data_IF_681241450962
#
_entry.id   IF_681241450962
#
_cell.length_a   1.000
_cell.length_b   1.000
_cell.length_c   1.000
_cell.angle_alpha   90.00
_cell.angle_beta   90.00
_cell.angle_gamma   90.00
#
_symmetry.space_group_name_H-M   'P 1'
#
loop_
_entity.id
_entity.type
_entity.pdbx_description
1 polymer ?
#
# COMPACT_ATOMS: atom_id res chain seq x y z
N UNK A 1 -68.50 -55.45 -43.27
CA UNK A 1 -68.93 -57.00 -43.37
C UNK A 1 -67.59 -57.93 -42.59
N UNK A 2 -68.14 -58.44 -41.38
CA UNK A 2 -67.45 -58.67 -40.31
C UNK A 2 -68.35 -60.29 -40.27
N UNK A 3 -67.34 -61.52 -40.51
CA UNK A 3 -67.63 -62.61 -40.31
C UNK A 3 -67.70 -63.47 -39.48
N UNK A 4 -68.83 -64.09 -39.38
CA UNK A 4 -69.35 -64.38 -37.67
C UNK A 4 -68.81 -66.16 -37.83
N UNK A 5 -67.66 -66.41 -37.03
CA UNK A 5 -67.62 -67.97 -36.69
C UNK A 5 -68.02 -68.01 -35.34
N UNK A 6 -68.44 -69.10 -34.90
CA UNK A 6 -68.44 -69.58 -33.58
C UNK A 6 -67.77 -69.21 -32.45
N UNK A 7 -68.58 -68.72 -31.34
CA UNK A 7 -68.06 -68.02 -30.03
C UNK A 7 -67.74 -66.83 -29.57
N UNK A 8 -67.35 -66.01 -30.87
CA UNK A 8 -67.36 -64.79 -30.50
C UNK A 8 -68.51 -63.66 -30.92
N UNK A 9 -69.14 -63.48 -30.10
CA UNK A 9 -69.87 -62.14 -30.38
C UNK A 9 -69.73 -60.95 -30.89
N UNK A 10 -69.55 -60.62 -32.08
CA UNK A 10 -69.28 -59.40 -32.42
C UNK A 10 -69.32 -58.26 -31.92
N UNK A 11 -68.91 -57.63 -30.55
CA UNK A 11 -69.46 -56.58 -30.13
C UNK A 11 -69.24 -55.03 -31.18
N UNK A 12 -70.38 -54.29 -31.34
CA UNK A 12 -69.77 -53.13 -31.80
C UNK A 12 -69.75 -52.21 -31.17
N UNK A 13 -68.83 -51.71 -30.95
CA UNK A 13 -68.89 -50.61 -30.17
C UNK A 13 -69.02 -49.36 -30.44
N UNK A 14 -70.25 -49.28 -29.70
CA UNK A 14 -71.00 -47.83 -29.67
C UNK A 14 -69.84 -46.81 -29.26
N UNK A 15 -70.23 -45.84 -30.14
CA UNK A 15 -69.48 -44.32 -30.77
C UNK A 15 -70.33 -43.62 -29.78
N UNK A 16 -69.02 -43.37 -28.61
CA UNK A 16 -70.06 -42.29 -27.76
C UNK A 16 -70.78 -40.81 -28.55
N UNK A 17 -72.08 -40.86 -28.13
CA UNK A 17 -73.08 -39.73 -29.10
C UNK A 17 -72.47 -38.16 -28.63
N UNK A 18 -72.86 -37.43 -29.47
CA UNK A 18 -72.37 -36.14 -29.45
C UNK A 18 -72.23 -35.06 -27.91
N UNK A 19 -73.25 -35.36 -27.70
CA UNK A 19 -73.60 -34.85 -26.19
C UNK A 19 -72.70 -36.08 -25.03
N UNK A 20 -72.67 -37.22 -25.05
CA UNK A 20 -71.49 -37.88 -24.14
C UNK A 20 -70.48 -37.25 -23.99
N UNK A 21 -70.08 -36.86 -25.63
CA UNK A 21 -68.64 -36.20 -25.74
C UNK A 21 -68.65 -34.86 -24.91
N UNK A 22 -69.74 -34.30 -25.20
CA UNK A 22 -69.50 -32.90 -24.60
C UNK A 22 -70.18 -32.89 -22.90
N UNK A 23 -70.60 -33.79 -22.23
CA UNK A 23 -70.59 -33.76 -21.21
C UNK A 23 -69.09 -34.32 -20.75
N UNK A 24 -68.35 -35.05 -21.07
CA UNK A 24 -66.91 -35.78 -20.46
C UNK A 24 -66.00 -34.20 -21.03
N UNK A 25 -66.26 -34.20 -21.71
CA UNK A 25 -64.95 -32.66 -21.99
C UNK A 25 -66.08 -31.38 -21.22
N UNK A 26 -67.18 -31.19 -20.82
CA UNK A 26 -67.69 -30.47 -19.90
C UNK A 26 -66.83 -30.46 -19.00
N UNK A 27 -66.91 -31.40 -18.20
CA UNK A 27 -66.64 -31.92 -16.63
C UNK A 27 -64.98 -31.67 -16.23
N UNK A 28 -63.88 -32.57 -17.73
CA UNK A 28 -62.91 -32.02 -17.94
C UNK A 28 -62.81 -30.72 -17.84
N UNK A 29 -63.20 -29.93 -18.76
CA UNK A 29 -62.77 -28.33 -18.47
C UNK A 29 -63.16 -27.46 -17.10
N UNK A 30 -63.87 -28.10 -16.35
CA UNK A 30 -64.10 -27.78 -15.13
C UNK A 30 -63.19 -28.01 -14.29
N UNK A 31 -63.00 -29.36 -13.95
CA UNK A 31 -61.62 -29.91 -13.25
C UNK A 31 -60.80 -29.35 -13.73
N UNK A 32 -59.94 -28.68 -14.76
CA UNK A 32 -58.78 -27.63 -15.24
C UNK A 32 -59.15 -26.48 -14.85
N UNK A 33 -60.25 -25.81 -14.43
CA UNK A 33 -60.26 -24.80 -13.92
C UNK A 33 -60.46 -24.63 -12.58
N UNK A 34 -60.82 -25.66 -11.84
CA UNK A 34 -60.38 -25.57 -10.70
C UNK A 34 -59.29 -26.08 -10.17
N UNK A 35 -58.02 -26.55 -11.06
CA UNK A 35 -57.14 -27.24 -10.71
C UNK A 35 -55.91 -25.59 -11.23
N UNK A 36 -56.72 -25.03 -12.01
CA UNK A 36 -55.49 -23.37 -12.78
C UNK A 36 -56.11 -22.72 -11.23
N UNK A 37 -57.29 -22.45 -10.53
CA UNK A 37 -57.42 -21.39 -9.26
C UNK A 37 -57.07 -21.91 -8.35
N UNK A 38 -56.86 -22.97 -7.69
CA UNK A 38 -56.17 -23.59 -7.15
C UNK A 38 -54.68 -23.06 -7.20
N UNK A 39 -54.48 -23.19 -8.31
CA UNK A 39 -52.98 -22.70 -8.82
C UNK A 39 -52.88 -21.70 -8.67
N UNK A 40 -53.46 -21.04 -9.00
CA UNK A 40 -53.57 -19.17 -9.19
C UNK A 40 -53.68 -19.11 -7.96
N UNK A 41 -54.37 -19.55 -6.54
CA UNK A 41 -54.17 -18.79 -4.67
C UNK A 41 -53.33 -19.68 -4.58
N UNK A 42 -52.42 -20.42 -4.59
CA UNK A 42 -51.40 -20.96 -4.21
C UNK A 42 -50.12 -20.36 -4.54
N UNK A 43 -50.17 -19.85 -5.87
CA UNK A 43 -49.13 -18.43 -6.20
C UNK A 43 -49.04 -17.27 -5.48
N UNK A 44 -50.43 -16.96 -5.55
CA UNK A 44 -50.69 -15.83 -5.09
C UNK A 44 -50.87 -15.65 -3.46
N UNK A 45 -50.86 -16.49 -2.92
CA UNK A 45 -50.48 -16.83 -1.51
C UNK A 45 -49.41 -15.77 -0.59
N UNK A 46 -50.05 -15.52 0.53
CA UNK A 46 -49.28 -14.41 1.40
C UNK A 46 -47.99 -14.97 1.46
N UNK A 47 -47.24 -16.05 1.77
CA UNK A 47 -46.03 -16.82 1.70
C UNK A 47 -45.11 -16.41 0.37
N UNK A 48 -45.32 -17.31 -0.55
CA UNK A 48 -45.22 -16.77 -2.07
C UNK A 48 -45.08 -15.73 -2.51
N UNK A 49 -46.02 -14.73 -2.46
CA UNK A 49 -45.82 -13.34 -2.01
C UNK A 49 -44.81 -12.48 -1.15
N UNK A 50 -43.85 -12.71 -0.12
CA UNK A 50 -43.72 -12.31 0.67
C UNK A 50 -41.86 -13.05 0.25
N UNK A 51 -41.78 -13.82 -0.19
CA UNK A 51 -40.95 -14.67 -1.13
C UNK A 51 -40.48 -14.26 -2.32
N UNK A 52 -41.59 -13.72 -3.11
CA UNK A 52 -41.71 -12.78 -4.71
C UNK A 52 -40.39 -11.32 -4.11
N UNK A 53 -41.35 -10.64 -3.17
CA UNK A 53 -40.98 -9.24 -2.71
C UNK A 53 -39.46 -9.70 -1.90
N UNK A 54 -38.76 -10.21 -0.67
CA UNK A 54 -37.90 -10.55 -0.67
C UNK A 54 -36.51 -11.35 -1.69
N UNK A 55 -36.88 -11.54 -2.57
CA UNK A 55 -36.04 -12.51 -3.96
C UNK A 55 -35.74 -10.64 -5.13
N UNK A 56 -37.03 -9.88 -5.24
CA UNK A 56 -36.71 -8.59 -5.97
C UNK A 56 -36.08 -7.86 -4.42
N UNK A 57 -36.33 -7.70 -3.45
CA UNK A 57 -35.19 -6.61 -2.52
C UNK A 57 -33.76 -7.44 -2.77
N UNK A 58 -33.65 -8.63 -2.66
CA UNK A 58 -32.42 -9.40 -2.41
C UNK A 58 -31.10 -9.16 -3.95
N UNK A 59 -32.14 -8.63 -5.04
CA UNK A 59 -31.78 -8.49 -6.70
C UNK A 59 -31.22 -6.71 -6.45
N UNK A 60 -32.17 -6.04 -5.89
CA UNK A 60 -31.79 -5.03 -5.58
C UNK A 60 -30.53 -4.50 -4.98
N UNK A 61 -30.49 -5.10 -3.57
CA UNK A 61 -29.50 -5.11 -2.90
C UNK A 61 -28.23 -5.86 -3.13
N UNK A 62 -28.19 -6.91 -4.33
CA UNK A 62 -27.00 -6.81 -4.57
C UNK A 62 -26.55 -6.16 -6.11
N UNK A 63 -27.28 -5.38 -6.27
CA UNK A 63 -27.23 -4.44 -7.40
C UNK A 63 -26.52 -2.76 -6.80
N UNK A 64 -27.11 -2.86 -5.50
CA UNK A 64 -26.19 -1.40 -5.47
C UNK A 64 -25.24 -1.70 -4.63
N UNK A 65 -24.54 -2.79 -4.45
CA UNK A 65 -23.66 -3.20 -3.59
C UNK A 65 -22.45 -3.79 -4.70
N UNK A 66 -23.01 -4.16 -6.01
CA UNK A 66 -22.30 -3.96 -7.25
C UNK A 66 -22.33 -2.54 -7.44
N UNK A 67 -22.85 -1.94 -7.53
CA UNK A 67 -22.78 -0.39 -8.31
C UNK A 67 -22.19 0.51 -7.32
N UNK A 68 -21.85 0.37 -6.03
CA UNK A 68 -21.10 0.84 -5.22
C UNK A 68 -19.83 0.58 -4.99
N UNK A 69 -19.24 -0.46 -5.55
CA UNK A 69 -17.75 -1.37 -5.72
C UNK A 69 -16.85 -0.40 -6.32
N UNK A 70 -17.01 0.63 -7.56
CA UNK A 70 -16.17 1.41 -8.44
C UNK A 70 -16.06 2.71 -7.13
N UNK A 71 -16.99 3.35 -6.14
CA UNK A 71 -16.67 4.26 -5.59
C UNK A 71 -16.03 3.99 -4.44
N UNK A 72 -15.48 2.65 -3.86
CA UNK A 72 -14.93 2.34 -2.94
C UNK A 72 -13.75 1.79 -3.62
N UNK A 73 -13.24 1.89 -4.59
CA UNK A 73 -12.09 1.55 -5.29
C UNK A 73 -11.40 2.69 -5.95
N UNK A 74 -11.83 4.10 -6.53
CA UNK A 74 -11.86 5.24 -7.15
C UNK A 74 -10.69 5.71 -5.94
N UNK A 75 -10.73 6.17 -4.52
CA UNK A 75 -9.42 6.41 -3.59
C UNK A 75 -8.07 6.06 -3.63
N UNK A 76 -8.53 4.29 -3.67
CA UNK A 76 -7.12 3.37 -4.06
C UNK A 76 -6.42 3.88 -5.58
N UNK A 77 -7.36 3.52 -6.20
CA UNK A 77 -7.00 4.05 -8.11
C UNK A 77 -5.99 5.62 -7.78
N UNK A 78 -6.88 5.99 -6.97
CA UNK A 78 -6.24 7.84 -6.62
C UNK A 78 -5.04 7.88 -6.40
N UNK A 79 -5.07 6.99 -5.58
CA UNK A 79 -3.76 7.10 -4.28
C UNK A 79 -2.38 6.43 -5.22
N UNK A 80 -3.06 5.13 -6.33
CA UNK A 80 -1.75 4.21 -7.04
C UNK A 80 -0.61 4.73 -8.05
N UNK A 81 -1.08 6.26 -8.40
CA UNK A 81 0.12 6.97 -9.04
C UNK A 81 0.96 7.48 -8.36
N UNK A 82 0.19 8.20 -6.81
CA UNK A 82 1.16 8.27 -6.14
C UNK A 82 2.46 7.96 -5.78
N UNK A 83 1.97 6.70 -5.18
CA UNK A 83 2.70 5.65 -4.69
C UNK A 83 3.67 4.99 -5.86
N UNK A 84 3.53 4.81 -6.73
CA UNK A 84 4.62 4.57 -7.34
C UNK A 84 5.73 5.92 -8.03
N UNK A 85 4.90 6.93 -7.99
CA UNK A 85 5.89 7.66 -8.15
C UNK A 85 7.00 7.99 -6.84
N UNK A 86 6.46 7.59 -5.76
CA UNK A 86 6.94 7.62 -3.89
C UNK A 86 8.31 6.33 -3.98
N UNK A 87 7.65 5.09 -5.07
CA UNK A 87 8.71 4.28 -5.36
C UNK A 87 9.69 4.76 -5.77
N UNK A 88 9.23 5.19 -7.02
CA UNK A 88 10.41 5.60 -7.88
C UNK A 88 11.64 6.06 -7.33
N UNK A 89 11.08 7.34 -7.10
CA UNK A 89 11.69 8.25 -5.95
C UNK A 89 12.94 7.63 -5.23
N UNK A 90 12.30 6.25 -4.47
CA UNK A 90 13.01 5.68 -3.39
C UNK A 90 13.79 5.53 -4.08
N UNK A 91 13.45 4.37 -5.32
CA UNK A 91 14.72 3.81 -5.93
C UNK A 91 15.46 4.58 -6.47
N UNK A 92 15.15 5.65 -7.29
CA UNK A 92 16.48 6.54 -7.54
C UNK A 92 17.79 7.15 -6.39
N UNK A 93 16.53 7.29 -4.76
CA UNK A 93 17.47 7.69 -3.21
C UNK A 93 18.51 6.59 -3.52
N UNK A 94 17.78 5.36 -3.69
CA UNK A 94 18.88 3.93 -3.31
C UNK A 94 20.08 3.89 -3.96
N UNK A 95 19.59 4.14 -5.85
CA UNK A 95 21.00 3.94 -6.63
C UNK A 95 21.40 5.96 -6.47
N UNK A 96 21.43 6.34 -6.17
CA UNK A 96 22.12 7.61 -5.83
C UNK A 96 22.93 7.03 -4.43
N UNK A 97 22.51 6.65 -3.51
CA UNK A 97 23.28 6.66 -2.32
C UNK A 97 24.42 5.40 -2.49
N UNK A 98 23.72 4.17 -3.16
CA UNK A 98 24.70 3.12 -3.71
C UNK A 98 25.99 4.00 -4.48
N UNK A 99 25.81 4.52 -5.55
CA UNK A 99 26.81 5.46 -6.08
C UNK A 99 28.06 5.70 -5.54
N UNK A 100 27.20 6.85 -4.37
CA UNK A 100 27.88 7.77 -3.34
C UNK A 100 28.55 6.71 -2.73
N UNK A 101 27.78 5.92 -2.03
CA UNK A 101 28.73 4.81 -0.93
C UNK A 101 30.06 3.82 -2.10
N UNK A 102 29.71 3.83 -2.98
CA UNK A 102 30.63 3.15 -3.99
C UNK A 102 32.16 3.69 -4.59
N UNK A 103 31.72 5.36 -4.44
CA UNK A 103 32.60 6.19 -4.80
C UNK A 103 33.69 6.69 -3.52
N UNK A 104 32.74 6.38 -2.26
CA UNK A 104 33.45 6.91 -0.88
C UNK A 104 34.47 5.79 -0.66
N UNK A 105 34.23 4.83 -0.98
CA UNK A 105 34.84 3.82 -0.79
C UNK A 105 35.81 3.67 -1.54
N UNK A 106 36.09 3.82 -3.20
CA UNK A 106 37.24 4.09 -4.06
C UNK A 106 38.33 5.45 -3.18
N UNK A 107 37.70 6.27 -2.99
CA UNK A 107 38.08 7.32 -3.06
C UNK A 107 39.18 7.01 -1.26
N UNK A 108 38.73 6.40 -0.32
CA UNK A 108 39.24 5.75 1.03
C UNK A 108 40.14 4.88 0.89
N UNK A 109 39.80 3.97 -0.25
CA UNK A 109 41.32 2.74 -0.62
C UNK A 109 42.10 3.73 -1.64
N UNK A 110 42.23 4.60 -2.07
CA UNK A 110 43.19 5.51 -3.24
C UNK A 110 43.67 6.41 -2.12
N UNK A 111 43.02 6.74 -0.72
CA UNK A 111 43.92 7.46 0.08
C UNK A 111 44.66 6.69 1.29
N UNK A 112 44.05 5.55 1.83
CA UNK A 112 44.72 4.36 2.23
C UNK A 112 46.13 4.25 1.68
N UNK A 113 45.91 3.92 0.02
CA UNK A 113 47.22 3.32 -0.70
C UNK A 113 47.76 4.50 -0.71
N UNK A 114 47.82 5.68 -1.21
CA UNK A 114 48.57 6.82 -1.13
C UNK A 114 49.21 6.95 0.61
N UNK A 115 49.07 7.20 1.73
CA UNK A 115 49.09 7.19 2.68
C UNK A 115 50.09 6.01 3.26
N UNK A 116 49.81 4.66 2.71
CA UNK A 116 50.52 3.55 2.95
C UNK A 116 51.85 3.52 1.71
N UNK A 117 51.86 3.57 0.34
CA UNK A 117 52.72 4.13 -0.29
C UNK A 117 54.17 4.45 0.13
N UNK A 118 55.05 3.60 -0.24
CA UNK A 118 56.84 4.06 0.45
C UNK A 118 57.22 5.31 -0.26
N UNK A 119 57.51 6.12 0.70
CA UNK A 119 57.38 7.63 0.45
C UNK A 119 56.56 8.29 0.75
N UNK A 120 55.61 7.63 1.04
CA UNK A 120 54.51 8.47 1.31
C UNK A 120 54.41 9.61 2.65
N UNK A 121 53.33 10.72 2.70
CA UNK A 121 53.07 11.24 3.49
C UNK A 121 53.49 11.20 4.91
N UNK A 122 53.14 10.10 5.30
CA UNK A 122 53.46 8.92 6.80
C UNK A 122 55.09 8.83 6.79
N UNK A 123 55.24 8.25 5.68
CA UNK A 123 56.83 7.69 6.16
C UNK A 123 57.71 8.94 6.04
N UNK A 124 57.50 10.03 4.99
CA UNK A 124 57.93 11.57 5.03
C UNK A 124 58.09 12.07 6.62
N UNK A 125 56.49 12.13 7.32
CA UNK A 125 56.21 12.86 8.68
C UNK A 125 57.59 12.24 9.69
N UNK A 126 57.48 10.85 9.61
CA UNK A 126 58.23 9.51 10.47
C UNK A 126 59.77 9.93 10.47
N UNK A 127 60.20 10.11 9.45
CA UNK A 127 61.36 10.55 8.70
C UNK A 127 61.50 12.12 9.06
N UNK A 128 61.00 12.79 8.85
CA UNK A 128 60.92 13.99 9.13
C UNK A 128 61.33 14.49 10.87
N UNK A 129 60.32 13.65 11.48
CA UNK A 129 60.15 13.70 13.17
C UNK A 129 61.55 12.96 13.56
N UNK A 130 62.09 11.75 12.69
CA UNK A 130 63.35 11.27 13.25
C UNK A 130 64.35 12.01 12.76
N UNK A 131 64.54 13.06 12.00
CA UNK A 131 65.74 14.03 12.05
C UNK A 131 65.22 15.21 12.82
N UNK A 132 64.11 15.33 12.99
CA UNK A 132 63.75 16.51 14.13
C UNK A 132 64.55 16.18 15.53
N UNK A 133 64.09 14.89 15.80
CA UNK A 133 64.59 14.26 17.10
C UNK A 133 65.75 13.95 17.21
N UNK A 134 66.59 13.75 16.33
CA UNK A 134 68.06 14.01 16.23
C UNK A 134 68.16 15.68 16.19
N UNK A 135 67.71 16.27 15.76
CA UNK A 135 68.46 17.56 15.46
C UNK A 135 68.07 18.58 16.97
N UNK A 136 66.81 17.98 17.63
CA UNK A 136 66.68 18.58 19.00
C UNK A 136 67.61 18.15 20.29
N UNK A 137 68.57 17.24 20.29
CA UNK A 137 69.33 16.93 21.34
C UNK A 137 70.66 18.56 21.03
N UNK A 138 70.61 19.24 19.63
CA UNK A 138 70.80 20.53 20.09
C UNK A 138 70.21 21.60 20.02
N UNK A 139 69.23 21.94 19.74
CA UNK A 139 67.83 22.67 20.01
C UNK A 139 67.13 23.03 20.53
N UNK A 140 67.68 22.91 22.12
CA UNK A 140 66.51 23.65 22.91
C UNK A 140 66.35 25.40 23.11
N UNK A 141 65.82 25.82 22.79
CA UNK A 141 65.11 26.82 22.91
C UNK A 141 64.72 27.76 21.59
N UNK A 142 63.68 27.85 22.01
CA UNK A 142 62.57 29.00 21.04
C UNK A 142 61.72 28.74 20.26
N UNK A 143 60.25 28.62 20.55
CA UNK A 143 58.99 28.80 19.90
C UNK A 143 58.37 27.81 20.00
N UNK A 144 57.40 27.73 20.94
CA UNK A 144 55.95 26.47 20.26
C UNK A 144 54.95 27.71 21.48
N UNK A 145 53.87 28.63 20.36
CA UNK A 145 52.82 28.69 21.16
C UNK A 145 51.54 28.78 20.28
N UNK A 146 52.17 27.90 18.75
CA UNK A 146 51.36 27.65 18.16
C UNK A 146 50.62 25.97 17.77
N UNK A 147 51.21 25.87 18.93
CA UNK A 147 50.44 23.96 18.67
C UNK A 147 49.45 23.70 19.69
N UNK A 148 49.39 24.69 20.61
CA UNK A 148 48.45 24.48 21.41
C UNK A 148 47.16 25.17 21.23
N UNK A 149 47.21 26.25 20.09
CA UNK A 149 45.81 26.86 19.38
C UNK A 149 45.25 25.84 18.65
N UNK A 150 45.81 24.83 17.98
CA UNK A 150 45.04 24.03 17.13
C UNK A 150 44.16 22.78 17.54
N UNK A 151 45.16 22.59 18.95
CA UNK A 151 44.61 21.50 19.86
C UNK A 151 43.02 21.90 20.37
N UNK A 152 42.65 23.20 20.70
CA UNK A 152 41.82 23.99 21.36
C UNK A 152 40.63 24.15 20.35
N UNK A 153 40.95 24.23 18.61
CA UNK A 153 40.09 24.13 17.88
C UNK A 153 39.61 23.03 17.24
N UNK A 154 40.45 22.09 17.36
CA UNK A 154 39.99 20.49 17.47
C UNK A 154 38.55 19.78 18.38
N UNK A 155 39.03 20.77 19.75
CA UNK A 155 38.51 20.23 20.37
C UNK A 155 37.01 20.85 20.80
N UNK A 156 36.95 22.01 20.20
CA UNK A 156 35.47 22.76 19.87
C UNK A 156 34.86 22.20 18.79
N UNK A 157 35.80 21.85 17.74
CA UNK A 157 35.09 21.08 16.64
C UNK A 157 34.56 19.67 16.79
N UNK A 158 34.96 19.26 17.65
CA UNK A 158 34.34 17.53 18.15
C UNK A 158 33.69 17.37 19.10
N UNK A 159 33.25 18.97 19.85
CA UNK A 159 31.72 18.80 20.73
C UNK A 159 31.09 19.66 19.50
N UNK A 160 30.72 20.64 18.84
CA UNK A 160 30.30 20.69 17.51
C UNK A 160 29.57 19.40 17.09
N UNK A 161 30.25 18.50 16.50
CA UNK A 161 29.89 17.03 15.68
C UNK A 161 28.93 16.66 16.76
N UNK A 162 29.05 16.45 18.01
CA UNK A 162 28.81 15.59 18.93
C UNK A 162 27.13 15.98 19.14
N UNK A 163 27.30 17.22 19.15
CA UNK A 163 25.64 18.05 19.83
C UNK A 163 25.10 17.77 18.46
N UNK A 164 25.66 17.92 17.01
CA UNK A 164 24.54 16.92 15.58
C UNK A 164 24.46 15.93 16.10
N UNK A 165 25.55 14.98 16.19
CA UNK A 165 24.57 14.11 16.56
C UNK A 165 23.76 13.31 17.51
N UNK A 166 23.52 14.09 18.52
CA UNK A 166 22.78 13.66 19.88
C UNK A 166 21.21 14.40 19.00
N UNK A 167 21.50 15.47 18.75
CA UNK A 167 20.07 16.31 17.97
C UNK A 167 19.72 15.04 17.14
N UNK A 168 19.84 14.12 16.28
CA UNK A 168 19.73 13.15 15.32
C UNK A 168 19.03 11.81 16.06
N UNK A 169 19.32 11.63 17.23
CA UNK A 169 19.38 10.52 18.05
C UNK A 169 17.51 11.04 18.90
N UNK A 170 17.78 12.01 19.46
CA UNK A 170 16.69 12.88 19.95
C UNK A 170 15.28 13.52 19.36
N UNK A 171 15.49 13.55 18.07
CA UNK A 171 14.63 14.19 17.09
C UNK A 171 14.35 13.00 15.78
N UNK A 172 14.63 11.47 15.14
CA UNK A 172 14.43 11.22 14.11
C UNK A 172 13.34 11.78 13.37
N UNK A 173 12.09 12.18 13.84
CA UNK A 173 10.87 12.98 12.76
C UNK A 173 11.34 13.79 12.14
N UNK A 174 12.79 14.67 12.08
CA UNK A 174 12.86 15.75 11.61
C UNK A 174 13.62 15.50 10.30
N UNK A 175 13.00 14.61 9.86
CA UNK A 175 14.16 13.73 8.33
C UNK A 175 12.86 14.28 7.91
N UNK A 176 11.45 13.99 7.87
CA UNK A 176 10.58 13.89 7.01
C UNK A 176 9.65 15.11 6.99
N UNK A 177 10.08 15.82 8.16
CA UNK A 177 9.04 17.66 8.08
C UNK A 177 10.14 18.32 8.51
N UNK A 178 11.50 18.69 8.29
CA UNK A 178 12.29 19.52 8.61
C UNK A 178 12.49 19.99 9.72
N UNK A 179 13.76 20.76 10.16
CA UNK A 179 13.81 21.70 11.40
C UNK A 179 12.60 22.19 11.63
N UNK A 180 12.22 22.23 13.03
CA UNK A 180 10.97 23.48 13.34
C UNK A 180 11.61 24.63 12.98
N UNK A 181 11.37 25.81 12.51
CA UNK A 181 12.39 26.92 12.90
C UNK A 181 12.54 27.23 14.26
N UNK A 182 13.36 27.82 14.73
CA UNK A 182 13.75 28.29 15.80
C UNK A 182 12.55 29.47 16.04
N UNK A 183 12.12 29.48 17.19
CA UNK A 183 11.05 30.39 17.35
C UNK A 183 11.56 32.63 17.23
N UNK A 184 11.00 32.63 16.52
CA UNK A 184 11.50 34.33 16.03
C UNK A 184 11.78 35.21 16.90
N UNK A 185 12.82 35.46 16.90
CA UNK A 185 13.82 36.24 17.74
C UNK A 185 13.23 37.89 17.84
N UNK A 186 13.26 38.72 19.04
CA UNK A 186 13.20 40.16 18.96
C UNK A 186 13.71 40.92 17.95
N UNK A 187 12.28 41.16 17.16
CA UNK A 187 12.98 42.01 15.82
C UNK A 187 12.46 40.98 14.69
N UNK A 188 12.35 39.70 14.62
CA UNK A 188 11.50 38.75 13.77
C UNK A 188 9.85 38.97 13.58
N UNK A 189 9.07 38.92 12.71
CA UNK A 189 7.67 39.04 12.30
C UNK A 189 7.61 37.51 12.61
N UNK A 190 6.29 37.29 13.94
CA UNK A 190 6.07 36.24 14.28
C UNK A 190 6.33 36.25 16.09
N UNK A 191 7.70 36.86 16.45
CA UNK A 191 8.24 37.22 17.73
C UNK A 191 6.43 37.31 19.02
N UNK A 192 6.38 36.81 19.62
CA UNK A 192 5.21 37.06 21.11
C UNK A 192 6.32 37.20 22.30
N UNK A 193 6.55 37.91 22.90
CA UNK A 193 7.36 38.08 23.91
C UNK A 193 6.52 36.89 25.12
N UNK A 194 7.39 36.63 26.04
CA UNK A 194 6.59 35.82 27.37
C UNK A 194 5.74 36.71 28.00
N UNK A 195 4.46 36.16 28.22
CA UNK A 195 3.84 37.05 29.00
C UNK A 195 3.82 36.14 30.42
N UNK A 196 4.31 37.05 31.29
CA UNK A 196 4.78 36.91 33.02
C UNK A 196 3.15 35.99 33.69
#
# INVERSE_FOLDING_TARGET
RLATGGERIARIPLRPGLLDQLEDRGLAILDKAEKITTSLDELLSPENRATMLGAFESVDRAADAYAAIPQRLDPVLDRLPSLITKVDRSMDSIDTLATSATSMTRNYDNLATRLQAPDGPIERLNSTIGALGAATSELELETLPHVVQMTDEARASLRAVRRTANSFSDRPQSILFGTPGDAPGPGEPGFAPPTK
#
